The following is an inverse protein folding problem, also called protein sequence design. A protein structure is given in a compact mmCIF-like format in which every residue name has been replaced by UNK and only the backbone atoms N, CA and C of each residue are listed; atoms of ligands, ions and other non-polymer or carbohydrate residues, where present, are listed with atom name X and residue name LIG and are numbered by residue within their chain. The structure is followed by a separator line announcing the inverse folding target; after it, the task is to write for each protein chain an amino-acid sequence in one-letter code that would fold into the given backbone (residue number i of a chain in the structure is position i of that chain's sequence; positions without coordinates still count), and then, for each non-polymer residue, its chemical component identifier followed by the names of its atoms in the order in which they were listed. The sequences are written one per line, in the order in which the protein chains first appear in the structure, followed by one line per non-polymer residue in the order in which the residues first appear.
data_IF_141879195566
#
_entry.id   IF_141879195566
#
_cell.length_a   1.000
_cell.length_b   1.000
_cell.length_c   1.000
_cell.angle_alpha   90.00
_cell.angle_beta   90.00
_cell.angle_gamma   90.00
#
_symmetry.space_group_name_H-M   'P 1'
#
loop_
_entity.id
_entity.type
_entity.pdbx_description
1 polymer ?
#
# COMPACT_ATOMS: atom_id res chain seq x y z
N UNK A 1 40.16 -2.46 -2.54
CA UNK A 1 39.63 -1.70 -1.63
C UNK A 1 37.92 -0.87 -2.59
N UNK A 2 38.60 -0.75 -3.84
CA UNK A 2 37.04 -0.55 -4.69
C UNK A 2 35.92 -1.64 -5.02
N UNK A 3 36.59 -2.98 -5.49
CA UNK A 3 35.20 -3.84 -5.32
C UNK A 3 34.24 -3.98 -4.42
N UNK A 4 34.88 -3.90 -2.87
CA UNK A 4 34.00 -4.38 -1.97
C UNK A 4 33.01 -2.87 -1.80
N UNK A 5 33.10 -1.16 -2.32
CA UNK A 5 32.24 -0.26 -2.43
C UNK A 5 31.12 -0.52 -3.71
N UNK A 6 31.48 -1.11 -4.75
CA UNK A 6 30.79 -1.46 -5.78
C UNK A 6 29.65 -2.99 -5.27
N UNK A 7 30.46 -4.00 -4.73
CA UNK A 7 29.22 -4.66 -4.34
C UNK A 7 28.45 -3.80 -2.97
N UNK A 8 28.57 -3.09 -2.02
CA UNK A 8 27.74 -2.06 -1.33
C UNK A 8 26.98 -1.43 -2.14
N UNK A 9 26.90 -0.77 -2.66
CA UNK A 9 26.35 0.04 -4.23
C UNK A 9 24.90 -0.83 -4.24
N UNK A 10 25.52 -1.67 -4.97
CA UNK A 10 24.85 -2.39 -5.33
C UNK A 10 23.53 -3.17 -5.04
N UNK A 11 24.21 -3.79 -3.71
CA UNK A 11 23.00 -4.33 -2.76
C UNK A 11 22.42 -3.41 -2.08
N UNK A 12 22.76 -1.87 -1.61
CA UNK A 12 21.90 -0.67 -1.12
C UNK A 12 20.59 -0.65 -2.09
N UNK A 13 20.74 -0.65 -3.30
CA UNK A 13 20.03 -0.44 -4.70
C UNK A 13 18.58 -1.55 -4.91
N UNK A 14 19.98 -2.88 -4.94
CA UNK A 14 18.67 -3.65 -4.85
C UNK A 14 17.60 -3.85 -3.91
N UNK A 15 18.27 -3.77 -2.36
CA UNK A 15 17.31 -3.41 -1.32
C UNK A 15 16.42 -2.14 -1.37
N UNK A 16 16.91 -1.24 -1.60
CA UNK A 16 16.01 -0.23 -2.37
C UNK A 16 14.84 -0.41 -2.75
N UNK A 17 15.20 -0.72 -4.05
CA UNK A 17 14.09 -1.61 -4.77
C UNK A 17 13.08 -2.79 -4.34
N UNK A 18 14.00 -3.48 -3.47
CA UNK A 18 12.98 -4.60 -2.79
C UNK A 18 12.23 -4.26 -1.71
N UNK A 19 12.17 -3.01 -0.64
CA UNK A 19 11.84 -2.29 -0.34
C UNK A 19 10.55 -1.63 -0.95
N UNK A 20 10.81 -0.51 -1.75
CA UNK A 20 9.62 -0.28 -2.78
C UNK A 20 9.13 -1.30 -3.47
N UNK A 21 9.57 -2.12 -4.05
CA UNK A 21 8.41 -3.52 -4.47
C UNK A 21 7.66 -3.82 -3.52
N UNK A 22 8.04 -4.12 -1.82
CA UNK A 22 7.43 -4.85 -1.05
C UNK A 22 6.23 -3.87 -0.38
N UNK A 23 6.63 -2.58 -0.79
CA UNK A 23 5.40 -1.90 -0.41
C UNK A 23 4.62 -1.50 -1.29
N UNK A 24 4.95 -1.54 -2.28
CA UNK A 24 3.58 -1.43 -3.79
C UNK A 24 2.93 -2.89 -3.98
N UNK A 25 3.68 -3.98 -3.69
CA UNK A 25 2.93 -5.37 -3.37
C UNK A 25 2.03 -5.44 -2.41
N UNK A 26 2.38 -4.95 -0.93
CA UNK A 26 1.08 -4.00 -0.10
C UNK A 26 0.06 -3.95 -0.64
N UNK A 27 0.65 -2.73 -1.31
CA UNK A 27 -0.89 -1.35 -1.46
C UNK A 27 -2.23 -2.64 -2.90
N UNK A 28 -0.95 -3.05 -3.43
CA UNK A 28 -1.58 -3.55 -4.56
C UNK A 28 -2.37 -4.63 -4.69
N UNK A 29 -1.83 -5.63 -3.09
CA UNK A 29 -2.83 -6.99 -2.52
C UNK A 29 -3.75 -6.58 -1.42
N UNK A 30 -3.10 -6.00 -0.31
CA UNK A 30 -4.16 -5.66 0.80
C UNK A 30 -4.89 -4.13 0.63
N UNK A 31 -4.85 -3.62 -0.70
CA UNK A 31 -5.59 -2.54 -0.52
C UNK A 31 -7.16 -2.81 -1.50
N UNK A 32 -7.14 -3.57 -1.85
CA UNK A 32 -8.51 -4.71 -2.03
C UNK A 32 -9.06 -4.81 -0.96
N UNK A 33 -8.35 -5.16 -0.10
CA UNK A 33 -9.05 -5.85 0.91
C UNK A 33 -9.30 -4.37 2.27
N UNK A 34 -8.62 -3.40 1.98
CA UNK A 34 -8.69 -2.36 2.82
C UNK A 34 -9.85 -1.76 1.84
N UNK A 35 -10.07 -1.73 0.64
CA UNK A 35 -10.85 -1.10 -0.14
C UNK A 35 -12.14 -1.80 0.31
N UNK A 36 -12.32 -2.87 0.17
CA UNK A 36 -13.83 -3.84 1.09
C UNK A 36 -14.25 -3.31 2.10
N UNK A 37 -13.29 -3.60 3.17
CA UNK A 37 -13.76 -2.64 4.36
C UNK A 37 -14.45 -1.47 4.41
N UNK A 38 -13.62 -0.71 3.64
CA UNK A 38 -14.11 0.75 3.93
C UNK A 38 -14.98 0.68 3.11
N UNK A 39 -15.89 -0.27 2.10
CA UNK A 39 -16.80 0.03 1.31
C UNK A 39 -18.04 -0.57 2.58
N UNK A 40 -17.81 -1.50 3.45
CA UNK A 40 -18.46 -2.24 4.13
C UNK A 40 -19.42 -1.65 4.98
N UNK A 41 -19.23 -0.39 5.37
CA UNK A 41 -19.69 0.87 6.28
C UNK A 41 -20.64 1.21 5.40
N UNK A 42 -20.69 1.38 4.71
CA UNK A 42 -21.62 1.92 3.72
C UNK A 42 -22.98 1.09 2.78
N UNK A 43 -22.58 -0.66 3.37
CA UNK A 43 -23.38 -1.75 2.92
C UNK A 43 -23.96 -1.44 4.32
N UNK A 44 -25.78 -1.68 3.83
CA UNK A 44 -26.86 -1.49 4.96
C UNK A 44 -26.86 -3.47 5.71
N UNK A 45 -27.31 -4.09 4.50
CA UNK A 45 -27.34 -5.47 5.35
C UNK A 45 -26.25 -6.10 6.00
N UNK A 46 -26.32 -6.59 7.21
CA UNK A 46 -25.50 -7.31 8.04
C UNK A 46 -24.66 -8.63 7.12
N UNK A 47 -25.44 -9.76 6.54
CA UNK A 47 -25.24 -11.00 6.21
C UNK A 47 -24.49 -10.39 4.55
N UNK A 48 -24.80 -9.43 4.11
CA UNK A 48 -24.02 -8.59 3.11
C UNK A 48 -22.38 -7.98 3.21
N UNK A 49 -22.21 -7.47 4.64
CA UNK A 49 -20.84 -6.82 4.86
C UNK A 49 -20.36 -8.09 5.78
N UNK A 50 -20.77 -9.28 6.55
CA UNK A 50 -20.24 -10.71 6.72
C UNK A 50 -19.65 -11.30 5.61
N UNK A 51 -20.51 -11.27 4.56
CA UNK A 51 -19.92 -11.98 3.11
C UNK A 51 -18.80 -11.43 2.50
N UNK A 52 -18.40 -10.12 2.58
CA UNK A 52 -17.29 -9.29 2.00
C UNK A 52 -15.84 -9.40 3.16
N UNK A 53 -16.52 -9.57 4.37
CA UNK A 53 -15.27 -10.20 5.62
C UNK A 53 -14.82 -11.16 4.77
N UNK A 54 -16.09 -12.44 4.64
CA UNK A 54 -15.66 -13.50 4.73
C UNK A 54 -14.78 -14.13 3.33
N UNK A 55 -14.95 -13.11 2.39
CA UNK A 55 -14.47 -13.36 1.28
C UNK A 55 -13.20 -12.89 0.76
N UNK A 56 -12.19 -12.29 1.93
CA UNK A 56 -10.83 -11.56 2.06
C UNK A 56 -10.07 -13.04 3.40
N UNK A 57 -11.34 -13.75 4.12
CA UNK A 57 -10.14 -13.96 5.17
C UNK A 57 -9.17 -15.24 4.61
N UNK A 58 -9.37 -15.68 3.42
CA UNK A 58 -8.23 -16.71 2.89
C UNK A 58 -7.07 -16.30 2.58
N UNK A 59 -6.96 -15.31 2.46
CA UNK A 59 -6.05 -13.87 1.66
C UNK A 59 -5.28 -13.14 2.55
N UNK A 60 -5.93 -12.35 3.20
CA UNK A 60 -5.74 -11.35 4.39
C UNK A 60 -4.22 -11.34 4.76
N UNK A 61 -3.82 -12.15 5.23
CA UNK A 61 -2.62 -12.69 6.16
C UNK A 61 -1.51 -12.68 4.97
N UNK A 62 -1.69 -13.30 3.68
CA UNK A 62 -0.85 -13.22 3.19
C UNK A 62 -0.16 -12.20 2.70
N UNK A 63 -1.18 -10.73 1.94
CA UNK A 63 -1.13 -9.81 1.73
C UNK A 63 -0.08 -8.85 2.57
N UNK A 64 -0.85 -8.84 4.45
CA UNK A 64 -0.46 -8.07 5.21
C UNK A 64 1.52 -8.75 5.62
N UNK A 65 1.97 -9.76 4.91
CA UNK A 65 3.35 -9.88 4.65
C UNK A 65 4.21 -9.11 4.72
N UNK A 66 3.59 -7.93 3.56
CA UNK A 66 4.74 -7.56 2.50
C UNK A 66 4.87 -6.03 3.14
N UNK A 67 3.97 -5.58 3.92
CA UNK A 67 4.37 -4.13 4.80
C UNK A 67 5.31 -5.17 5.98
N UNK A 68 5.12 -6.61 6.30
CA UNK A 68 6.40 -6.78 7.45
C UNK A 68 7.68 -7.08 6.29
N UNK A 69 7.87 -7.26 5.28
CA UNK A 69 8.74 -7.62 5.14
C UNK A 69 9.46 -6.17 4.64
N UNK A 70 8.33 -5.03 4.15
CA UNK A 70 9.09 -3.58 3.92
C UNK A 70 9.59 -3.03 5.46
N UNK A 71 9.26 -3.24 6.59
CA UNK A 71 9.86 -3.23 8.07
C UNK A 71 11.02 -3.47 7.94
N UNK A 72 11.36 -5.06 7.87
CA UNK A 72 12.31 -5.98 8.16
C UNK A 72 13.19 -5.35 6.91
N UNK A 73 13.30 -5.16 5.82
CA UNK A 73 14.64 -4.48 4.73
C UNK A 73 14.51 -3.01 5.34
N UNK A 74 13.70 -1.74 5.76
CA UNK A 74 14.24 -0.79 6.31
C UNK A 74 15.46 -1.00 7.57
N UNK A 75 14.32 -1.92 8.06
CA UNK A 75 15.72 -2.54 9.97
C UNK A 75 16.89 -2.89 9.31
N UNK A 76 17.34 -3.77 8.33
CA UNK A 76 18.15 -4.64 7.88
C UNK A 76 19.52 -3.86 7.14
N UNK A 77 18.95 -3.13 6.66
CA UNK A 77 19.05 -1.91 5.27
C UNK A 77 19.58 -0.98 5.59
N UNK A 78 18.30 -0.24 6.36
CA UNK A 78 18.27 0.99 6.37
C UNK A 78 18.28 1.65 7.89
N UNK A 79 18.96 1.17 8.55
CA UNK A 79 18.72 1.18 9.96
C UNK A 79 18.32 2.56 10.88
N UNK A 80 18.89 3.37 10.60
CA UNK A 80 18.91 5.29 10.84
C UNK A 80 17.63 5.61 10.25
N UNK A 81 17.28 4.89 9.16
CA UNK A 81 15.93 5.54 8.04
C UNK A 81 14.76 4.81 8.50
N UNK A 82 15.11 3.54 9.19
CA UNK A 82 14.37 2.98 9.89
C UNK A 82 13.79 3.59 11.67
N UNK A 83 14.58 3.86 12.58
CA UNK A 83 14.76 4.86 13.80
C UNK A 83 14.02 6.10 13.81
N UNK A 84 14.90 7.35 12.78
CA UNK A 84 14.17 8.50 12.14
C UNK A 84 12.31 8.50 11.88
N UNK A 85 12.51 7.87 10.93
CA UNK A 85 11.28 7.90 10.33
C UNK A 85 10.06 7.32 10.99
N UNK A 86 10.15 5.99 11.79
CA UNK A 86 9.55 5.26 12.94
C UNK A 86 9.19 6.84 14.19
N UNK A 87 10.00 7.43 14.57
CA UNK A 87 9.94 8.53 15.91
C UNK A 87 9.12 9.09 14.62
N UNK A 88 9.27 10.11 13.45
CA UNK A 88 8.96 11.25 12.88
C UNK A 88 7.22 10.24 12.69
N UNK A 89 6.74 9.64 12.62
CA UNK A 89 5.51 8.73 12.10
C UNK A 89 4.78 8.38 13.39
N UNK A 90 5.40 8.24 14.41
CA UNK A 90 5.21 7.54 15.75
C UNK A 90 3.39 7.61 15.66
N UNK A 91 2.63 8.41 15.50
CA UNK A 91 1.61 8.48 16.10
C UNK A 91 0.55 8.12 14.82
N UNK A 92 0.95 8.62 13.66
CA UNK A 92 0.05 7.28 12.62
C UNK A 92 0.25 5.90 12.26
N UNK A 93 1.55 5.87 12.48
CA UNK A 93 1.90 4.33 12.57
C UNK A 93 1.59 3.32 13.40
N UNK A 94 1.07 4.09 15.02
CA UNK A 94 0.89 3.56 15.80
C UNK A 94 -0.76 3.16 15.44
N UNK A 95 -1.37 4.59 14.63
CA UNK A 95 -3.30 4.02 14.55
C UNK A 95 -2.75 3.18 13.12
N UNK A 96 -2.16 3.31 12.70
CA UNK A 96 -1.94 1.71 11.54
C UNK A 96 -1.48 0.43 12.14
N UNK A 97 -0.99 0.29 12.73
CA UNK A 97 -0.76 -0.96 14.02
C UNK A 97 -2.17 -1.46 14.34
N UNK A 98 -2.66 -0.31 15.62
CA UNK A 98 -3.89 -0.51 15.99
C UNK A 98 -5.19 -1.12 15.09
N UNK A 99 -4.84 -0.60 13.87
CA UNK A 99 -6.29 -0.62 13.04
C UNK A 99 -5.65 -2.17 12.16
N UNK A 100 -4.26 -2.13 11.73
CA UNK A 100 -4.44 -3.84 11.38
C UNK A 100 -4.42 -4.95 12.12
N UNK A 101 -4.26 -4.59 14.00
CA UNK A 101 -4.68 -5.75 15.28
C UNK A 101 -6.34 -5.73 15.22
N UNK A 102 -6.91 -4.73 14.78
CA UNK A 102 -8.39 -4.92 14.84
C UNK A 102 -8.99 -5.65 13.69
N UNK A 103 -8.62 -5.36 12.59
CA UNK A 103 -9.11 -6.17 11.30
C UNK A 103 -8.48 -7.72 11.76
N UNK A 104 -7.54 -7.92 11.95
CA UNK A 104 -7.37 -9.29 12.30
C UNK A 104 -8.21 -9.92 13.38
N UNK A 105 -8.76 -9.08 14.31
CA UNK A 105 -9.53 -9.75 15.55
C UNK A 105 -10.70 -9.43 14.93
N UNK A 106 -11.37 -8.65 14.86
CA UNK A 106 -12.61 -8.68 13.87
C UNK A 106 -12.61 -9.84 12.90
N UNK A 107 -12.10 -10.41 11.90
CA UNK A 107 -12.23 -11.00 11.31
C UNK A 107 -12.22 -12.82 11.76
N UNK A 108 -11.22 -12.84 12.52
CA UNK A 108 -10.75 -14.27 13.41
C UNK A 108 -12.20 -14.57 14.25
N UNK A 109 -12.43 -13.79 15.13
CA UNK A 109 -13.28 -13.91 16.16
C UNK A 109 -15.28 -13.40 15.50
N UNK A 110 -15.24 -13.39 14.55
CA UNK A 110 -16.23 -12.85 14.10
C UNK A 110 -17.55 -13.96 13.96
N UNK A 111 -17.11 -15.49 13.54
CA UNK A 111 -17.90 -16.75 13.63
C UNK A 111 -18.02 -17.32 14.42
N UNK A 112 -17.21 -16.63 15.81
CA UNK A 112 -17.73 -17.08 17.04
C UNK A 112 -18.58 -16.26 17.85
N UNK A 113 -18.73 -15.15 17.10
CA UNK A 113 -19.70 -14.33 18.51
C UNK A 113 -20.83 -14.28 18.08
N UNK A 114 -21.55 -13.88 19.49
CA UNK A 114 -23.13 -13.47 19.37
C UNK A 114 -23.77 -12.50 18.49
N UNK A 115 -24.79 -12.29 17.81
CA UNK A 115 -25.06 -11.66 17.01
C UNK A 115 -24.88 -10.00 17.30
N UNK A 116 -24.75 -9.14 18.23
CA UNK A 116 -24.41 -8.27 18.60
C UNK A 116 -22.69 -7.84 18.26
N UNK A 117 -22.00 -8.86 18.76
CA UNK A 117 -20.97 -9.01 18.49
C UNK A 117 -20.62 -9.02 17.38
N UNK A 118 -21.28 -9.41 16.49
CA UNK A 118 -20.88 -10.25 15.27
C UNK A 118 -20.74 -8.32 14.29
N UNK A 119 -21.81 -7.92 14.83
CA UNK A 119 -22.25 -6.27 13.67
C UNK A 119 -21.28 -5.82 14.95
N UNK A 120 -20.69 -5.60 15.89
CA UNK A 120 -19.53 -5.15 16.29
C UNK A 120 -18.51 -5.09 15.36
N UNK A 121 -17.94 -6.44 15.10
CA UNK A 121 -16.95 -6.89 14.30
C UNK A 121 -17.18 -6.18 12.88
N UNK A 122 -18.28 -6.44 12.15
CA UNK A 122 -18.71 -5.92 11.10
C UNK A 122 -18.01 -4.31 11.38
N UNK A 123 -18.71 -3.54 11.95
CA UNK A 123 -18.08 -1.91 12.18
C UNK A 123 -16.69 -1.80 12.26
N UNK A 124 -16.20 -2.45 13.23
CA UNK A 124 -14.71 -2.60 13.80
C UNK A 124 -13.98 -2.37 12.37
N UNK A 125 -14.35 -3.44 11.84
CA UNK A 125 -13.18 -4.33 10.20
C UNK A 125 -13.27 -2.76 9.30
N UNK A 126 -14.35 -2.36 9.25
CA UNK A 126 -14.73 -1.60 7.91
C UNK A 126 -14.07 -0.09 8.84
N UNK A 127 -13.79 0.47 9.89
CA UNK A 127 -13.40 1.69 10.89
C UNK A 127 -11.71 1.34 10.57
N UNK A 128 -11.54 0.42 11.37
CA UNK A 128 -10.05 -0.20 11.20
C UNK A 128 -9.61 -0.13 9.59
N UNK A 129 -10.15 -0.76 8.66
CA UNK A 129 -9.55 -0.16 7.39
C UNK A 129 -9.78 1.01 6.87
N UNK A 130 -10.73 1.70 7.20
CA UNK A 130 -10.44 3.42 6.64
C UNK A 130 -9.45 3.52 7.55
N UNK A 131 -9.31 3.63 8.88
CA UNK A 131 -8.06 4.14 9.82
C UNK A 131 -6.32 3.94 8.86
N UNK A 132 -6.15 2.30 8.49
CA UNK A 132 -5.10 2.11 8.25
C UNK A 132 -5.09 2.84 6.35
N UNK A 133 -5.74 2.77 5.52
CA UNK A 133 -5.69 3.58 4.59
C UNK A 133 -5.46 4.48 4.89
N UNK A 134 -5.85 5.64 5.81
CA UNK A 134 -6.25 7.05 5.68
C UNK A 134 -4.66 7.31 6.47
N UNK A 135 -4.43 6.54 7.74
CA UNK A 135 -3.03 6.97 7.96
C UNK A 135 -2.19 6.81 7.32
N UNK A 136 -1.99 5.53 6.46
CA UNK A 136 -0.58 4.62 5.84
C UNK A 136 -0.58 5.93 4.75
N UNK A 137 -1.33 6.30 4.15
CA UNK A 137 -1.89 7.15 2.95
C UNK A 137 -0.79 8.74 3.88
N UNK A 138 -1.26 8.89 4.73
CA UNK A 138 -0.68 10.36 5.81
C UNK A 138 0.55 10.06 6.02
N UNK A 139 1.39 8.82 6.11
CA UNK A 139 2.49 8.32 6.02
C UNK A 139 3.40 8.80 5.23
N UNK A 140 2.75 8.38 4.07
CA UNK A 140 3.52 8.70 2.82
C UNK A 140 3.50 9.80 2.44
N UNK A 141 2.64 10.80 2.60
CA UNK A 141 2.79 11.85 1.92
C UNK A 141 3.36 12.98 3.20
N UNK A 142 3.79 12.23 4.62
CA UNK A 142 4.74 12.87 5.08
C UNK A 142 5.98 12.52 5.21
N UNK A 143 6.53 11.06 4.90
CA UNK A 143 7.34 11.04 4.20
C UNK A 143 8.07 11.72 2.91
N UNK A 144 7.07 12.36 1.76
CA UNK A 144 7.42 12.85 0.77
C UNK A 144 7.83 14.21 0.94
N UNK A 145 7.38 14.81 2.31
CA UNK A 145 7.87 16.26 2.39
C UNK A 145 9.19 16.06 3.38
N UNK A 146 9.76 14.80 3.66
CA UNK A 146 10.67 14.80 4.63
C UNK A 146 10.57 15.53 5.94
N UNK A 147 11.45 15.20 7.16
CA UNK A 147 11.69 15.68 8.44
C UNK A 147 13.21 16.14 8.45
N UNK A 148 12.95 17.35 9.71
CA UNK A 148 14.54 17.70 10.31
C UNK A 148 15.27 17.10 11.03
N UNK A 149 16.56 16.05 10.94
CA UNK A 149 17.06 15.23 11.73
C UNK A 149 17.75 15.90 13.01
N UNK A 150 17.98 15.92 13.80
CA UNK A 150 19.00 16.56 15.34
C UNK A 150 20.53 15.31 14.84
N UNK A 151 21.46 16.00 14.65
CA UNK A 151 22.84 15.47 14.59
C UNK A 151 24.12 15.82 15.52
N UNK A 152 23.86 15.11 16.77
CA UNK A 152 24.64 15.97 17.93
C UNK A 152 25.89 15.74 17.40
N UNK A 153 27.09 16.48 18.13
CA UNK A 153 28.42 15.66 16.76
C UNK A 153 28.89 14.62 17.77
N UNK A 154 28.21 13.59 18.75
CA UNK A 154 28.34 12.25 19.03
C UNK A 154 27.37 12.04 18.95
N UNK A 155 26.70 11.14 18.77
CA UNK A 155 25.63 10.61 18.79
C UNK A 155 25.00 10.11 17.33
N UNK A 156 23.67 9.16 17.45
CA UNK A 156 22.93 8.60 16.20
C UNK A 156 22.53 10.07 15.80
N UNK A 157 22.24 9.92 14.57
CA UNK A 157 21.02 10.91 14.25
C UNK A 157 19.43 10.53 14.33
N UNK A 158 18.95 11.41 14.96
CA UNK A 158 17.27 11.69 15.04
C UNK A 158 16.21 12.43 14.87
N UNK A 159 15.05 12.18 14.71
CA UNK A 159 14.09 13.05 14.93
C UNK A 159 14.22 13.60 16.31
N UNK A 160 14.06 14.79 16.35
CA UNK A 160 13.49 15.65 17.73
C UNK A 160 12.58 16.42 17.52
N UNK A 161 11.75 16.24 16.71
CA UNK A 161 10.29 16.98 16.26
C UNK A 161 9.23 16.75 17.06
N UNK A 162 8.06 17.68 16.46
CA UNK A 162 7.22 17.34 17.78
C UNK A 162 5.93 16.11 17.51
N UNK A 163 5.09 15.10 17.79
CA UNK A 163 4.48 14.19 17.64
C UNK A 163 3.63 14.29 16.40
N UNK A 164 3.17 15.44 16.38
CA UNK A 164 1.97 15.69 15.07
C UNK A 164 2.71 16.79 13.88
N UNK A 165 4.75 16.64 13.69
CA UNK A 165 5.05 17.20 12.30
C UNK A 165 4.32 16.69 11.42
N UNK A 166 4.39 15.20 11.32
CA UNK A 166 3.92 15.03 10.04
C UNK A 166 2.52 15.05 9.41
N UNK A 167 1.35 16.01 10.12
CA UNK A 167 0.37 16.33 9.62
C UNK A 167 0.69 17.23 8.94
N UNK A 168 0.46 17.75 7.78
CA UNK A 168 0.12 19.20 6.83
C UNK A 168 -1.16 18.86 5.81
N UNK A 169 -1.50 20.00 5.01
CA UNK A 169 -2.37 20.19 4.05
C UNK A 169 -1.63 18.83 2.94
N UNK A 170 -0.74 18.29 2.49
CA UNK A 170 -0.35 17.47 1.61
C UNK A 170 -0.85 15.99 2.28
N UNK A 171 -0.08 16.25 3.80
CA UNK A 171 0.00 14.38 3.59
C UNK A 171 -1.32 13.93 4.61
N UNK A 172 -2.54 14.69 4.82
CA UNK A 172 -4.19 15.02 4.96
C UNK A 172 -4.66 14.35 3.57
N UNK A 173 -4.26 15.12 2.74
CA UNK A 173 -4.71 14.66 0.95
C UNK A 173 -4.34 13.54 0.71
N UNK A 174 -3.00 13.02 1.06
CA UNK A 174 -2.60 11.87 0.74
C UNK A 174 -3.32 10.99 0.88
N UNK A 175 -3.80 10.72 2.85
CA UNK A 175 -4.38 9.66 3.27
C UNK A 175 -6.02 9.70 2.40
N UNK A 176 -6.51 11.03 2.33
CA UNK A 176 -8.02 10.92 1.94
C UNK A 176 -7.88 9.95 0.15
N UNK A 177 -6.57 10.55 -0.58
CA UNK A 177 -6.27 10.22 -1.38
C UNK A 177 -6.21 8.52 -1.88
N UNK A 178 -5.49 8.08 -0.71
CA UNK A 178 -5.28 6.44 -0.09
C UNK A 178 -6.60 6.16 -0.36
N UNK A 179 -7.29 6.53 1.13
CA UNK A 179 -8.68 6.00 0.93
C UNK A 179 -9.71 6.16 -0.03
N UNK A 180 -9.75 7.30 -1.34
CA UNK A 180 -10.23 6.82 -2.79
C UNK A 180 -9.49 5.77 -3.36
N UNK A 181 -8.33 5.68 -3.44
CA UNK A 181 -7.81 4.85 -4.28
C UNK A 181 -7.96 3.09 -3.83
N UNK A 182 -8.19 2.92 -2.27
CA UNK A 182 -8.40 1.73 -1.71
C UNK A 182 -9.78 1.35 -1.83
N UNK A 183 -10.62 1.87 -1.78
CA UNK A 183 -11.93 2.04 -1.88
C UNK A 183 -12.28 1.61 -3.46
N UNK A 184 -11.78 2.16 -4.24
CA UNK A 184 -11.80 2.14 -6.10
C UNK A 184 -11.20 0.39 -5.93
N UNK A 185 -10.66 -0.08 -5.65
CA UNK A 185 -9.87 -1.29 -5.55
C UNK A 185 -10.68 -2.61 -4.72
N UNK A 186 -11.57 -2.40 -3.58
CA UNK A 186 -12.59 -2.79 -3.18
C UNK A 186 -13.78 -3.10 -3.71
N UNK A 187 -13.98 -2.11 -4.04
CA UNK A 187 -15.67 -2.27 -5.14
C UNK A 187 -15.39 -2.99 -6.59
N UNK A 188 -14.30 -2.76 -7.20
CA UNK A 188 -13.75 -3.74 -8.12
C UNK A 188 -13.65 -5.11 -7.52
N UNK A 189 -13.09 -5.41 -6.13
CA UNK A 189 -12.83 -6.90 -5.72
C UNK A 189 -13.97 -7.40 -5.20
N UNK A 190 -15.12 -6.66 -4.80
CA UNK A 190 -16.10 -6.85 -4.67
C UNK A 190 -17.21 -7.69 -5.86
N UNK A 191 -17.13 -6.47 -6.92
CA UNK A 191 -17.40 -7.17 -8.63
C UNK A 191 -17.22 -8.51 -8.34
N UNK A 192 -15.82 -8.37 -8.62
CA UNK A 192 -15.21 -9.78 -8.96
C UNK A 192 -15.68 -11.37 -8.22
N UNK A 193 -15.38 -10.61 -7.03
CA UNK A 193 -15.96 -11.81 -6.03
C UNK A 193 -17.11 -12.28 -6.33
N UNK A 194 -18.22 -11.35 -6.20
CA UNK A 194 -19.93 -11.82 -6.32
C UNK A 194 -20.97 -12.02 -7.44
N UNK A 195 -21.48 -12.55 -7.82
CA UNK A 195 -22.08 -12.82 -8.49
C UNK A 195 -23.04 -11.74 -9.02
N UNK A 196 -23.17 -12.06 -10.49
CA UNK A 196 -24.39 -10.68 -11.42
C UNK A 196 -25.72 -10.75 -10.25
N UNK A 197 -26.81 -11.70 -9.71
CA UNK A 197 -27.57 -11.39 -9.27
C UNK A 197 -27.45 -10.89 -8.07
N UNK A 198 -26.35 -11.01 -7.04
CA UNK A 198 -25.82 -10.32 -5.80
C UNK A 198 -26.50 -8.82 -5.73
N UNK A 199 -27.06 -8.65 -4.39
CA UNK A 199 -27.65 -6.67 -4.38
C UNK A 199 -26.28 -6.33 -3.97
N UNK A 200 -25.54 -6.88 -3.17
CA UNK A 200 -24.15 -6.47 -3.01
C UNK A 200 -23.19 -5.77 -3.80
N UNK A 201 -22.92 -6.70 -5.09
CA UNK A 201 -22.29 -6.49 -6.21
C UNK A 201 -22.89 -5.16 -7.03
N UNK A 202 -24.26 -5.42 -7.29
CA UNK A 202 -25.03 -4.17 -7.99
C UNK A 202 -24.91 -2.46 -6.99
N UNK A 203 -24.62 -2.70 -5.49
CA UNK A 203 -24.40 -1.45 -5.22
C UNK A 203 -22.75 -1.59 -5.12
N UNK A 204 -21.47 -2.28 -5.35
CA UNK A 204 -20.56 -1.93 -5.69
C UNK A 204 -20.64 -1.10 -6.99
N UNK A 205 -20.81 -1.81 -7.87
CA UNK A 205 -21.21 -1.45 -9.36
C UNK A 205 -21.59 -0.28 -9.45
N UNK A 206 -22.96 0.14 -8.88
CA UNK A 206 -23.19 1.37 -8.67
C UNK A 206 -22.21 2.74 -7.95
N UNK A 207 -21.06 1.85 -7.09
CA UNK A 207 -20.33 2.70 -6.75
C UNK A 207 -18.85 2.87 -7.76
N UNK A 208 -18.62 1.87 -8.49
CA UNK A 208 -17.47 1.86 -9.29
C UNK A 208 -17.72 3.47 -10.16
N UNK A 209 -18.46 3.79 -10.79
CA UNK A 209 -18.80 4.92 -11.60
C UNK A 209 -17.99 6.33 -11.02
N UNK A 210 -18.62 6.50 -10.03
CA UNK A 210 -18.78 7.60 -9.18
C UNK A 210 -16.97 7.52 -8.81
N UNK A 211 -16.22 6.33 -7.82
CA UNK A 211 -15.22 6.12 -7.56
C UNK A 211 -14.35 6.15 -8.33
N UNK A 212 -14.37 5.95 -9.60
CA UNK A 212 -13.49 5.71 -10.65
C UNK A 212 -12.81 7.06 -11.22
N UNK A 213 -14.23 8.10 -11.47
CA UNK A 213 -13.97 9.38 -11.27
C UNK A 213 -12.75 9.93 -10.12
N UNK A 214 -13.28 9.84 -9.04
CA UNK A 214 -12.62 10.50 -7.73
C UNK A 214 -11.71 10.01 -8.01
N UNK A 215 -10.95 8.75 -7.98
CA UNK A 215 -9.50 8.13 -8.60
C UNK A 215 -8.89 8.64 -9.56
N UNK A 216 -9.41 9.26 -10.45
CA UNK A 216 -8.61 9.77 -11.15
C UNK A 216 -8.29 11.32 -10.89
N UNK A 217 -9.42 12.00 -9.93
CA UNK A 217 -9.48 13.88 -9.55
C UNK A 217 -8.26 13.47 -8.22
N UNK A 218 -8.59 12.36 -7.65
CA UNK A 218 -7.41 11.89 -6.99
C UNK A 218 -5.81 12.00 -7.17
N UNK A 219 -5.50 11.37 -8.23
CA UNK A 219 -4.45 10.85 -8.74
C UNK A 219 -3.89 12.20 -9.17
N UNK A 220 -4.49 13.09 -10.18
CA UNK A 220 -4.46 14.37 -10.94
C UNK A 220 -3.66 15.25 -9.96
N UNK A 221 -4.75 15.64 -8.98
CA UNK A 221 -4.72 16.51 -8.05
C UNK A 221 -3.27 16.53 -7.05
N UNK A 222 -3.20 15.01 -7.14
CA UNK A 222 -1.74 14.48 -6.16
C UNK A 222 -0.55 14.79 -7.20
N UNK A 223 -0.35 14.25 -8.59
CA UNK A 223 0.25 14.88 -9.33
C UNK A 223 0.78 16.69 -9.67
N UNK A 224 -0.64 16.82 -9.94
CA UNK A 224 -0.25 18.44 -9.76
C UNK A 224 0.45 19.08 -8.44
N UNK A 225 -0.24 18.46 -7.28
CA UNK A 225 0.18 19.00 -6.12
C UNK A 225 1.43 18.43 -5.87
N UNK A 226 1.95 17.81 -6.19
CA UNK A 226 3.61 17.01 -5.95
C UNK A 226 4.73 17.73 -6.85
N UNK A 227 3.72 18.05 -7.76
CA UNK A 227 4.78 19.00 -9.17
C UNK A 227 4.95 20.48 -8.36
N UNK A 228 4.18 21.03 -7.65
CA UNK A 228 4.05 22.29 -7.19
C UNK A 228 5.43 22.35 -5.89
N UNK A 229 5.08 21.24 -5.24
CA UNK A 229 5.99 21.55 -4.10
C UNK A 229 7.13 20.91 -3.75
N UNK A 230 7.27 19.94 -4.78
CA UNK A 230 8.71 18.90 -4.70
C UNK A 230 9.60 19.81 -6.04
N UNK A 231 10.42 20.57 -6.03
CA UNK A 231 11.38 21.11 -7.27
C UNK A 231 12.31 19.77 -7.77
N UNK A 232 12.26 18.76 -7.11
CA UNK A 232 13.19 17.44 -7.07
C UNK A 232 11.99 16.25 -8.20
N UNK A 233 10.87 16.58 -7.82
CA UNK A 233 9.65 15.94 -9.03
C UNK A 233 9.89 16.61 -10.25
N UNK A 234 9.46 18.10 -9.95
CA UNK A 234 9.56 19.01 -10.85
C UNK A 234 10.62 18.55 -11.93
N UNK A 235 11.76 18.94 -11.63
CA UNK A 235 13.11 18.73 -11.97
C UNK A 235 13.49 17.34 -12.76
N UNK A 236 12.84 16.64 -11.99
CA UNK A 236 12.79 15.14 -13.22
C UNK A 236 11.67 15.29 -14.17
N UNK A 237 10.37 15.45 -14.11
CA UNK A 237 9.10 15.08 -14.61
C UNK A 237 9.27 16.36 -16.00
N UNK A 238 9.58 17.22 -15.46
CA UNK A 238 9.74 18.39 -16.86
C UNK A 238 11.03 18.20 -17.53
N UNK A 239 12.11 18.22 -16.91
CA UNK A 239 13.38 18.27 -17.21
C UNK A 239 13.85 17.48 -18.46
N UNK A 240 15.04 17.58 -19.11
CA UNK A 240 15.34 17.00 -19.79
C UNK A 240 15.27 15.51 -20.59
N UNK A 241 14.63 14.69 -19.62
CA UNK A 241 14.18 13.50 -19.43
C UNK A 241 12.76 13.38 -19.66
N UNK A 242 12.03 13.64 -19.64
CA UNK A 242 10.84 14.28 -19.33
C UNK A 242 9.96 13.18 -20.38
N UNK A 243 10.32 12.83 -21.30
CA UNK A 243 9.90 11.84 -22.11
C UNK A 243 9.58 10.06 -21.24
N UNK A 244 10.75 10.13 -20.21
CA UNK A 244 11.03 8.76 -19.45
C UNK A 244 9.21 8.72 -19.00
N UNK A 245 8.83 9.81 -18.10
CA UNK A 245 7.99 9.58 -17.41
C UNK A 245 6.86 10.41 -17.84
N UNK A 246 6.72 10.61 -19.20
CA UNK A 246 5.89 10.65 -20.38
C UNK A 246 5.63 9.81 -20.27
N UNK A 247 6.16 8.40 -20.77
CA UNK A 247 5.88 7.03 -21.11
C UNK A 247 5.31 5.97 -19.91
N UNK A 248 5.94 6.48 -18.57
CA UNK A 248 5.23 5.96 -17.12
C UNK A 248 3.56 6.76 -17.40
N UNK A 249 3.71 7.90 -17.86
CA UNK A 249 2.07 8.34 -17.66
C UNK A 249 0.93 8.29 -19.07
N UNK A 250 1.69 7.74 -20.22
CA UNK A 250 0.65 6.70 -20.99
C UNK A 250 0.61 5.38 -20.40
N UNK A 251 1.41 4.87 -20.26
CA UNK A 251 1.25 3.62 -19.89
C UNK A 251 -0.03 2.97 -18.70
N UNK A 252 0.24 4.48 -17.63
CA UNK A 252 -0.23 4.33 -16.27
C UNK A 252 -2.08 5.13 -16.87
N UNK A 253 -2.63 5.67 -18.18
CA UNK A 253 -3.72 5.81 -18.74
C UNK A 253 -3.60 4.99 -19.68
N UNK A 254 -3.11 4.12 -20.42
CA UNK A 254 -3.65 2.93 -21.31
C UNK A 254 -4.65 1.76 -20.21
N UNK A 255 -3.46 1.82 -18.76
CA UNK A 255 -4.32 1.05 -17.86
C UNK A 255 -5.31 1.32 -17.21
N UNK A 256 -5.32 3.08 -16.98
CA UNK A 256 -6.29 3.25 -16.89
C UNK A 256 -7.96 3.00 -17.39
N UNK A 257 -7.64 3.03 -18.47
CA UNK A 257 -9.06 3.39 -19.84
C UNK A 257 -9.27 1.71 -20.18
N UNK A 258 -8.10 0.69 -19.75
CA UNK A 258 -8.74 -0.48 -19.38
C UNK A 258 -9.30 -1.18 -18.65
N UNK A 259 -9.34 -0.20 -17.40
CA UNK A 259 -10.05 -0.76 -16.51
C UNK A 259 -11.48 -0.18 -16.35
N UNK A 260 -11.61 1.21 -17.06
CA UNK A 260 -13.00 1.11 -17.63
C UNK A 260 -13.81 0.64 -18.20
N UNK A 261 -12.57 0.30 -19.59
CA UNK A 261 -13.29 -0.29 -20.52
C UNK A 261 -14.53 -1.96 -19.90
N UNK A 262 -13.11 -2.37 -19.21
CA UNK A 262 -13.55 -3.57 -18.59
C UNK A 262 -14.39 -3.75 -17.39
N UNK A 263 -14.69 -2.61 -17.03
CA UNK A 263 -15.65 -2.31 -15.80
C UNK A 263 -16.89 -2.09 -16.73
N UNK A 264 -16.98 -1.75 -17.84
CA UNK A 264 -18.29 -1.66 -18.32
C UNK A 264 -18.67 -2.91 -19.24
N UNK A 265 -17.87 -3.78 -19.73
CA UNK A 265 -17.73 -5.43 -19.46
C UNK A 265 -18.43 -6.01 -19.10
N UNK A 266 -18.38 -5.64 -17.45
CA UNK A 266 -18.83 -6.67 -16.72
C UNK A 266 -17.32 -7.68 -16.54
N UNK A 267 -16.30 -7.62 -17.21
CA UNK A 267 -14.54 -8.20 -17.32
C UNK A 267 -14.01 -7.64 -15.17
N UNK A 268 -14.77 -8.00 -14.52
CA UNK A 268 -14.26 -7.28 -13.22
C UNK A 268 -12.61 -7.85 -12.90
N UNK A 269 -12.50 -9.20 -12.64
CA UNK A 269 -11.39 -9.60 -12.61
C UNK A 269 -10.04 -8.81 -13.53
N UNK A 270 -10.13 -8.96 -14.81
CA UNK A 270 -9.81 -7.68 -15.48
C UNK A 270 -9.76 -6.64 -15.42
N UNK A 271 -10.19 -6.19 -14.60
CA UNK A 271 -10.63 -4.54 -14.25
C UNK A 271 -9.15 -4.19 -13.35
N UNK A 272 -9.74 -5.27 -12.42
CA UNK A 272 -8.96 -5.49 -11.20
C UNK A 272 -7.33 -5.35 -11.12
N UNK A 273 -7.06 -6.27 -12.56
CA UNK A 273 -5.06 -6.67 -12.76
C UNK A 273 -4.80 -5.61 -13.49
N UNK A 274 -6.10 -4.22 -14.17
CA UNK A 274 -5.76 -3.27 -14.79
C UNK A 274 -5.49 -1.76 -14.12
N UNK A 275 -6.35 -1.83 -13.19
CA UNK A 275 -6.01 -1.40 -11.61
C UNK A 275 -4.84 -0.97 -11.01
N UNK A 276 -4.22 -2.55 -10.41
CA UNK A 276 -3.53 -2.80 -9.63
C UNK A 276 -2.50 -2.41 -10.72
N UNK A 277 -1.84 -2.71 -12.18
CA UNK A 277 -0.99 -2.35 -13.01
C UNK A 277 -0.94 -1.02 -13.21
N UNK A 278 -1.43 -0.12 -13.25
CA UNK A 278 -1.90 1.38 -13.00
C UNK A 278 -1.34 1.53 -11.84
N UNK A 279 -1.97 1.45 -10.70
CA UNK A 279 -0.88 1.97 -9.43
C UNK A 279 0.87 1.18 -9.09
N UNK A 280 0.58 0.00 -9.96
CA UNK A 280 2.37 -0.40 -9.53
C UNK A 280 3.17 0.19 -10.42
N UNK A 281 2.85 0.57 -12.00
CA UNK A 281 3.40 1.85 -12.95
C UNK A 281 3.22 3.34 -12.60
N UNK A 282 2.28 3.89 -11.52
CA UNK A 282 2.50 4.66 -11.02
C UNK A 282 3.56 5.26 -9.88
N UNK A 283 3.44 3.57 -9.15
CA UNK A 283 4.09 3.75 -7.79
C UNK A 283 5.59 3.10 -8.16
N UNK A 284 5.69 2.92 -8.87
CA UNK A 284 6.64 2.19 -9.48
C UNK A 284 8.00 3.86 -10.01
N UNK A 285 7.03 4.62 -10.62
CA UNK A 285 7.41 5.72 -11.31
C UNK A 285 7.75 7.03 -10.30
N UNK A 286 6.62 6.90 -9.10
CA UNK A 286 7.14 7.72 -7.91
C UNK A 286 8.64 7.28 -7.26
N UNK A 287 8.83 5.63 -7.17
CA UNK A 287 10.21 4.79 -6.26
C UNK A 287 11.23 5.44 -7.40
N UNK A 288 11.05 5.44 -8.38
CA UNK A 288 12.40 6.07 -9.50
C UNK A 288 12.64 7.53 -9.47
N UNK A 289 11.17 8.38 -9.43
CA UNK A 289 11.59 9.85 -9.39
C UNK A 289 12.33 10.11 -8.09
N UNK A 290 11.82 9.20 -6.37
CA UNK A 290 12.59 9.84 -5.47
C UNK A 290 14.34 9.40 -5.54
N UNK A 291 14.76 8.06 -6.44
CA UNK A 291 16.43 8.08 -6.04
C UNK A 291 16.79 9.55 -6.25
N UNK A 292 17.99 9.69 -5.63
CA UNK A 292 18.65 8.71 -4.56
C UNK A 292 18.11 8.66 -3.71
N UNK A 293 17.19 9.18 -3.09
CA UNK A 293 16.49 9.37 -1.84
C UNK A 293 15.31 7.94 -1.02
N UNK A 294 15.63 7.44 -0.07
CA UNK A 294 14.68 7.08 0.46
C UNK A 294 13.95 8.23 1.59
N UNK A 295 14.09 8.82 2.15
CA UNK A 295 13.27 10.00 2.65
C UNK A 295 13.73 11.58 1.90
N UNK A 296 13.48 12.02 0.81
CA UNK A 296 13.69 13.24 -0.11
C UNK A 296 13.82 14.79 0.95
N UNK A 297 14.94 14.95 0.92
CA UNK A 297 15.44 16.24 2.04
C UNK A 297 16.30 15.66 3.22
N UNK A 298 15.97 14.45 3.49
CA UNK A 298 16.68 14.16 5.15
C UNK A 298 17.63 13.40 4.86
N UNK A 299 16.93 11.36 4.08
CA UNK A 299 18.06 10.13 3.88
C UNK A 299 18.26 10.00 2.70
N UNK A 300 19.21 10.10 1.87
CA UNK A 300 19.96 9.29 0.47
C UNK A 300 19.88 7.66 0.75
N UNK A 301 19.85 6.80 0.21
CA UNK A 301 19.51 5.76 0.00
C UNK A 301 21.17 5.28 0.55
N UNK A 302 22.05 6.34 0.35
CA UNK A 302 23.79 5.92 0.48
C UNK A 302 24.11 6.41 1.81
N UNK A 303 23.71 7.49 2.35
CA UNK A 303 23.64 7.91 4.19
C UNK A 303 23.01 7.25 5.34
N UNK A 304 21.56 6.48 4.40
CA UNK A 304 21.07 5.70 5.28
C UNK A 304 21.34 4.31 5.29
N UNK A 305 22.44 4.06 4.50
CA UNK A 305 22.25 2.11 4.29
C UNK A 305 23.66 1.54 5.42
N UNK A 306 23.43 0.40 5.84
CA UNK A 306 24.03 -0.25 6.59
C UNK A 306 25.63 -0.43 5.92
N UNK A 307 26.55 -0.88 7.03
CA UNK A 307 27.61 -0.71 6.59
C UNK A 307 28.13 -2.53 6.36
N UNK A 308 28.50 -2.17 5.38
CA UNK A 308 29.26 -3.12 4.00
C UNK A 308 28.62 -4.53 5.04
N UNK A 309 29.95 -4.80 5.76
CA UNK A 309 29.52 -5.82 6.74
C UNK A 309 28.35 -6.40 6.54
N UNK A 310 27.53 -5.49 7.31
CA UNK A 310 25.61 -6.04 7.91
C UNK A 310 25.22 -6.11 6.68
N UNK A 311 25.41 -5.76 5.32
CA UNK A 311 24.64 -5.66 4.57
C UNK A 311 24.54 -6.60 3.63
N UNK A 312 26.29 -7.50 3.20
CA UNK A 312 26.29 -8.17 2.78
C UNK A 312 25.56 -9.89 3.90
N UNK A 313 25.46 -9.61 5.03
CA UNK A 313 25.36 -10.84 6.01
C UNK A 313 23.88 -10.49 5.74
N UNK A 314 23.27 -9.72 5.75
CA UNK A 314 21.86 -9.53 6.07
C UNK A 314 21.21 -9.90 4.10
N UNK A 315 21.99 -9.65 3.25
CA UNK A 315 21.93 -10.39 1.81
C UNK A 315 21.99 -11.96 1.76
N UNK A 316 22.90 -12.46 1.90
CA UNK A 316 22.94 -13.18 2.41
C UNK A 316 22.36 -14.74 2.94
N UNK A 317 21.53 -13.92 4.32
CA UNK A 317 20.62 -14.90 5.08
C UNK A 317 19.23 -14.39 4.27
N UNK A 318 18.77 -13.52 4.57
CA UNK A 318 17.08 -12.92 4.13
C UNK A 318 17.55 -12.71 2.34
N UNK A 319 18.38 -12.87 1.63
CA UNK A 319 18.04 -13.12 0.15
C UNK A 319 17.99 -14.26 -0.20
N UNK A 320 18.32 -15.26 0.60
CA UNK A 320 17.81 -16.80 0.29
C UNK A 320 16.18 -17.02 0.62
N UNK A 321 16.06 -16.26 1.85
CA UNK A 321 14.44 -16.62 1.84
C UNK A 321 13.54 -16.00 0.79
N UNK A 322 13.52 -14.57 0.03
CA UNK A 322 12.78 -13.94 -1.05
C UNK A 322 12.74 -15.06 -1.86
N UNK A 323 13.26 -16.09 -2.78
CA UNK A 323 12.46 -16.87 -3.39
C UNK A 323 11.70 -17.84 -3.37
N UNK A 324 11.83 -18.12 -1.78
CA UNK A 324 10.67 -19.07 -0.68
C UNK A 324 9.66 -18.29 -0.89
N UNK A 325 9.53 -17.34 -0.23
CA UNK A 325 8.23 -16.67 -0.10
C UNK A 325 7.54 -15.99 -1.36
N UNK A 326 8.26 -16.19 -2.55
CA UNK A 326 7.55 -15.42 -3.78
C UNK A 326 7.07 -17.22 -4.17
N UNK A 327 7.66 -18.11 -4.54
CA UNK A 327 7.14 -19.67 -4.47
C UNK A 327 5.87 -20.01 -3.62
N UNK A 328 5.78 -19.33 -2.41
CA UNK A 328 4.63 -19.65 -1.32
C UNK A 328 3.59 -19.09 -1.79
N UNK A 329 3.92 -17.71 -2.05
CA UNK A 329 2.77 -16.60 -2.41
C UNK A 329 2.19 -17.21 -3.87
N UNK A 330 2.87 -17.50 -4.53
CA UNK A 330 2.62 -17.75 -5.96
C UNK A 330 1.77 -19.19 -5.83
N UNK A 331 2.03 -20.02 -5.06
CA UNK A 331 1.48 -21.68 -4.73
C UNK A 331 -0.14 -21.04 -4.33
N UNK A 332 -0.15 -20.75 -3.08
CA UNK A 332 -1.50 -20.27 -2.59
C UNK A 332 -2.11 -19.03 -3.50
N UNK A 333 -1.98 -18.25 -4.29
CA UNK A 333 -2.76 -17.68 -5.02
C UNK A 333 -3.57 -18.99 -6.38
N UNK A 334 -2.42 -19.90 -6.64
CA UNK A 334 -2.64 -20.51 -7.60
C UNK A 334 -3.52 -21.58 -6.85
N UNK A 335 -3.23 -21.94 -5.70
CA UNK A 335 -4.80 -23.30 -4.85
C UNK A 335 -6.25 -22.37 -4.77
N UNK A 336 -5.79 -21.09 -4.38
CA UNK A 336 -7.40 -20.55 -4.12
C UNK A 336 -8.03 -19.40 -5.57
N UNK A 337 -7.78 -19.29 -6.29
CA UNK A 337 -8.22 -19.10 -7.83
C UNK A 337 -9.52 -19.29 -7.97
N UNK A 338 -10.44 -20.12 -7.27
CA UNK A 338 -11.67 -20.94 -7.45
C UNK A 338 -12.50 -19.62 -7.28
N UNK A 339 -13.68 -19.30 -7.58
CA UNK A 339 -15.01 -18.63 -7.37
C UNK A 339 -15.34 -18.77 -6.07
N UNK A 340 -15.63 -18.37 -4.85
CA UNK A 340 -16.78 -18.74 -4.02
C UNK A 340 -18.04 -18.82 -4.37
N UNK A 341 -19.26 -19.57 -4.11
CA UNK A 341 -20.44 -19.69 -4.38
C UNK A 341 -20.71 -19.19 -2.76
N UNK A 342 -22.44 -18.50 -2.41
CA UNK A 342 -22.19 -18.18 -1.41
C UNK A 342 -22.77 -18.72 -0.24
N UNK A 343 -22.61 -19.94 -0.94
CA UNK A 343 -23.41 -21.94 0.14
C UNK A 343 -21.55 -22.17 0.55
N UNK A 344 -20.94 -21.99 0.72
CA UNK A 344 -19.65 -22.74 0.92
C UNK A 344 -18.86 -21.91 1.82
N UNK A 345 -19.36 -20.95 2.39
CA UNK A 345 -18.62 -19.97 3.81
C UNK A 345 -19.64 -20.84 5.11
N UNK A 346 -18.73 -21.66 5.36
CA UNK A 346 -19.23 -22.16 7.32
C UNK A 346 -20.33 -22.98 7.33
N UNK A 347 -20.13 -24.37 6.45
CA UNK A 347 -20.97 -25.86 7.65
C UNK A 347 -19.80 -26.28 8.42
N UNK A 348 -20.04 -25.80 9.61
CA UNK A 348 -19.45 -26.25 10.38
C UNK A 348 -20.41 -26.28 11.99
#
# INVERSE_FOLDING_TARGET
MDMLTHTQQFLTIAWWLAFGISVLLYIALDGADLGAGIFSLFVKDHDERGAIMAAMAGTWDANETWLIVAGGIMFGTFPFVYGSAFSYLMVPMALVLWGIMSRAVALEFRHLASPFWQRFSDHVFGIASLAVTFFGGMCVGAVLQGFALDTPAHGVPHYAGGAFNFISAFSIWTGIASCVAMTFSGVLFVRARFEKSEPIRQDAARWTATIFWLAIAAVVITWVWSAAIFDWARAKWFGPHFWVWGLFGLIALYCIEQVRRDTLKDKDVAAIMWFNGAALILGFGMLISMFPWLVPGTWTIWAGASPQVSLITFTLTMGGFVPVMLMYNWYQIWVFRGRISKLVGYGH
#
